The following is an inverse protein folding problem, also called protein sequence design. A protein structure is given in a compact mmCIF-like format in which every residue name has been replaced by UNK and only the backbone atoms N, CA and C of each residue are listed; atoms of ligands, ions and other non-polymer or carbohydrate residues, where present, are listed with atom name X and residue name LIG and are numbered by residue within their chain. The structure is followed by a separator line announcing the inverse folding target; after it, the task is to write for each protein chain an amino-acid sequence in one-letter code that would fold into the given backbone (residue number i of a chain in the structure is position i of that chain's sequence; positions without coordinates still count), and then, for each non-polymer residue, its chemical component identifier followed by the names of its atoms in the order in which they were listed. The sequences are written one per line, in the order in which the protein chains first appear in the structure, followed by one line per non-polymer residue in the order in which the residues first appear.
data_IF_967880255585
#
_entry.id   IF_967880255585
#
_cell.length_a   1.000
_cell.length_b   1.000
_cell.length_c   1.000
_cell.angle_alpha   90.00
_cell.angle_beta   90.00
_cell.angle_gamma   90.00
#
_symmetry.space_group_name_H-M   'P 1'
#
loop_
_entity.id
_entity.type
_entity.pdbx_description
1 polymer ?
#
# COMPACT_ATOMS: atom_id res chain seq x y z
N UNK A 1 1.47 -23.11 -9.01
CA UNK A 1 -0.09 -22.74 -9.05
C UNK A 1 -0.68 -22.90 -7.75
N UNK A 2 -1.37 -21.68 -7.11
CA UNK A 2 -2.00 -22.18 -6.11
C UNK A 2 -2.07 -20.61 -4.90
N UNK A 3 -1.81 -20.85 -4.10
CA UNK A 3 -1.65 -19.13 -2.98
C UNK A 3 -0.14 -19.30 -3.20
N UNK A 4 -0.36 -17.53 -3.81
CA UNK A 4 0.46 -16.53 -4.05
C UNK A 4 1.26 -16.09 -2.52
N UNK A 5 2.86 -17.03 -2.39
CA UNK A 5 3.50 -16.70 -0.88
C UNK A 5 3.93 -15.27 -0.14
N UNK A 6 2.89 -14.72 0.02
CA UNK A 6 3.26 -13.33 0.02
C UNK A 6 4.08 -13.21 1.59
N UNK A 7 4.47 -14.43 2.35
CA UNK A 7 5.21 -14.11 3.59
C UNK A 7 6.87 -14.33 2.94
N UNK A 8 6.87 -15.33 1.77
CA UNK A 8 8.34 -14.91 1.46
C UNK A 8 8.60 -13.56 0.83
N UNK A 9 7.53 -13.49 0.26
CA UNK A 9 8.11 -12.02 -0.75
C UNK A 9 7.86 -10.84 0.01
N UNK A 10 7.21 -10.90 1.49
CA UNK A 10 7.46 -10.00 2.62
C UNK A 10 8.88 -9.74 3.24
N UNK A 11 9.30 -11.24 3.05
CA UNK A 11 10.76 -11.60 4.01
C UNK A 11 11.96 -10.97 2.94
N UNK A 12 11.67 -11.02 1.74
CA UNK A 12 12.32 -10.72 0.58
C UNK A 12 12.63 -8.91 0.56
N UNK A 13 11.12 -8.05 0.90
CA UNK A 13 11.72 -6.84 1.00
C UNK A 13 12.24 -6.30 2.05
N UNK A 14 12.05 -6.97 3.42
CA UNK A 14 12.49 -6.75 4.60
C UNK A 14 14.11 -6.87 4.55
N UNK A 15 14.73 -8.02 3.85
CA UNK A 15 16.21 -8.25 3.70
C UNK A 15 16.79 -6.89 3.07
N UNK A 16 15.87 -6.89 1.80
CA UNK A 16 16.08 -5.66 0.41
C UNK A 16 16.17 -4.26 1.81
N UNK A 17 15.31 -3.85 2.18
CA UNK A 17 15.39 -2.95 3.47
C UNK A 17 16.63 -3.04 4.44
N UNK A 18 16.75 -3.82 5.14
CA UNK A 18 18.30 -4.14 6.22
C UNK A 18 19.13 -4.12 5.27
N UNK A 19 19.09 -4.70 3.78
CA UNK A 19 20.38 -4.09 3.26
C UNK A 19 20.69 -2.92 2.92
N UNK A 20 19.40 -2.52 2.45
CA UNK A 20 20.00 -0.77 2.38
C UNK A 20 19.96 0.32 3.68
N UNK A 21 19.65 -0.11 4.94
CA UNK A 21 19.74 0.48 6.14
C UNK A 21 21.48 0.23 6.37
N UNK A 22 21.81 -0.92 6.18
CA UNK A 22 23.15 -1.30 6.72
C UNK A 22 24.66 -0.40 5.44
N UNK A 23 23.83 -0.11 4.54
CA UNK A 23 24.93 1.16 3.76
C UNK A 23 24.63 2.72 3.78
N UNK A 24 23.79 3.05 5.02
CA UNK A 24 23.42 4.41 5.60
C UNK A 24 24.38 4.48 6.76
N UNK A 25 24.65 6.03 6.76
CA UNK A 25 25.65 6.71 7.47
C UNK A 25 24.97 7.21 9.05
N UNK A 26 23.69 6.96 8.73
CA UNK A 26 22.81 7.45 10.01
C UNK A 26 21.45 6.79 9.76
N UNK A 27 20.86 7.13 11.04
CA UNK A 27 19.77 6.38 11.23
C UNK A 27 18.29 6.83 10.41
N UNK A 28 17.03 6.47 9.64
CA UNK A 28 16.10 6.71 9.42
C UNK A 28 15.35 6.93 10.35
N UNK A 29 14.45 7.77 10.93
CA UNK A 29 12.97 7.98 11.91
C UNK A 29 11.69 8.13 11.05
N UNK A 30 10.83 7.53 11.50
CA UNK A 30 9.89 6.99 10.88
C UNK A 30 8.58 8.12 11.41
N UNK A 31 7.73 9.21 11.73
CA UNK A 31 6.80 9.65 12.38
C UNK A 31 5.35 9.61 11.98
N UNK A 32 4.99 9.16 12.83
CA UNK A 32 3.42 8.50 12.78
C UNK A 32 2.20 9.50 13.34
N UNK A 33 1.59 10.20 12.77
CA UNK A 33 0.32 11.14 13.64
C UNK A 33 -0.90 10.22 13.15
N UNK A 34 -1.65 9.58 14.67
CA UNK A 34 -2.64 9.74 14.68
C UNK A 34 -3.59 10.94 15.29
N UNK A 35 -4.97 10.57 14.67
CA UNK A 35 -5.78 11.94 15.48
C UNK A 35 -6.80 10.86 15.51
N UNK A 36 -7.40 10.89 17.27
CA UNK A 36 -8.47 10.05 17.45
C UNK A 36 -8.56 9.21 18.38
N UNK A 37 -9.04 8.22 18.59
CA UNK A 37 -8.44 6.64 19.43
C UNK A 37 -9.26 5.60 18.37
N UNK A 38 -9.31 5.58 17.21
CA UNK A 38 -9.74 4.21 16.58
C UNK A 38 -8.98 3.16 16.58
N UNK A 39 -9.42 1.95 17.18
CA UNK A 39 -9.21 0.38 17.76
C UNK A 39 -8.39 0.16 16.85
N UNK A 40 -8.72 0.59 15.29
CA UNK A 40 -8.64 -0.61 14.31
C UNK A 40 -7.24 0.26 13.89
N UNK A 41 -7.33 1.19 13.44
CA UNK A 41 -5.95 2.03 13.48
C UNK A 41 -4.45 1.41 14.65
N UNK A 42 -4.77 1.80 15.73
CA UNK A 42 -4.05 1.11 16.58
C UNK A 42 -3.33 -0.14 16.85
N UNK A 43 -4.07 -1.23 15.78
CA UNK A 43 -3.57 -2.65 15.62
C UNK A 43 -2.05 -2.53 14.49
N UNK A 44 -2.96 -1.52 13.44
CA UNK A 44 -1.71 -1.48 12.18
C UNK A 44 -0.53 -0.68 12.43
N UNK A 45 -1.17 0.62 13.41
CA UNK A 45 0.51 1.33 14.01
C UNK A 45 0.99 0.74 14.98
N UNK A 46 0.69 -0.08 15.87
CA UNK A 46 1.73 -1.12 16.47
C UNK A 46 2.48 -1.88 15.75
N UNK A 47 1.76 -2.26 14.83
CA UNK A 47 2.52 -3.33 13.74
C UNK A 47 3.51 -2.45 13.22
N UNK A 48 3.25 -1.48 12.52
CA UNK A 48 4.14 -0.57 11.59
C UNK A 48 5.16 0.01 12.48
N UNK A 49 5.04 0.01 13.98
CA UNK A 49 6.05 0.49 14.77
C UNK A 49 7.23 -0.72 14.92
N UNK A 50 6.61 -1.74 15.44
CA UNK A 50 7.18 -2.83 15.20
C UNK A 50 8.09 -3.24 14.73
N UNK A 51 7.74 -3.27 13.49
CA UNK A 51 8.60 -3.76 12.01
C UNK A 51 9.61 -2.79 11.42
N UNK A 52 9.38 -1.59 12.23
CA UNK A 52 10.20 -0.14 11.77
C UNK A 52 11.62 -0.76 13.37
N UNK A 53 11.26 -1.08 14.11
CA UNK A 53 11.75 -1.19 15.09
C UNK A 53 12.92 -2.23 14.98
N UNK A 54 12.35 -3.35 14.76
CA UNK A 54 12.76 -4.21 14.06
C UNK A 54 14.07 -4.84 12.99
N UNK A 55 13.92 -3.03 12.38
CA UNK A 55 14.71 -2.77 11.61
C UNK A 55 15.74 -1.87 12.27
N UNK A 56 15.71 -1.30 12.99
CA UNK A 56 16.60 -0.22 13.62
C UNK A 56 16.36 0.76 13.05
N UNK A 57 15.20 1.18 12.68
CA UNK A 57 14.49 2.67 12.43
C UNK A 57 13.84 2.99 13.66
N UNK A 58 14.34 4.29 13.76
CA UNK A 58 13.57 5.15 15.10
C UNK A 58 11.91 5.57 14.82
N UNK A 59 11.75 5.34 15.46
CA UNK A 59 9.82 6.00 15.19
C UNK A 59 9.36 6.75 16.38
N UNK A 60 8.49 7.77 16.05
CA UNK A 60 8.00 8.42 16.51
C UNK A 60 6.40 8.89 16.73
N UNK A 61 5.48 8.51 17.75
CA UNK A 61 4.29 7.92 17.69
C UNK A 61 3.62 9.50 18.10
N UNK A 62 3.35 9.98 17.50
CA UNK A 62 2.40 10.83 18.26
C UNK A 62 0.97 10.91 17.73
N UNK A 63 0.04 10.76 18.94
CA UNK A 63 -1.40 11.22 19.16
C UNK A 63 -1.87 11.98 19.83
N UNK A 64 -2.78 12.91 18.66
CA UNK A 64 -3.44 14.27 18.83
C UNK A 64 -5.16 14.23 18.98
N UNK A 65 -5.86 14.87 20.25
CA UNK A 65 -6.86 14.66 20.50
C UNK A 65 -7.90 14.61 19.03
N UNK A 66 -9.27 14.14 19.31
CA UNK A 66 -10.30 13.86 18.42
C UNK A 66 -11.07 14.95 17.52
N UNK A 67 -10.87 15.97 18.78
CA UNK A 67 -11.54 17.18 18.92
C UNK A 67 -10.86 18.36 18.62
N UNK A 68 -9.82 18.24 17.86
CA UNK A 68 -8.46 18.97 17.70
C UNK A 68 -9.15 20.03 15.90
N UNK A 69 -8.93 21.12 16.09
CA UNK A 69 -9.23 21.98 14.58
C UNK A 69 -8.29 21.62 13.78
N UNK A 70 -9.07 22.00 12.21
CA UNK A 70 -8.19 21.65 11.19
C UNK A 70 -6.58 22.49 11.15
N UNK A 71 -7.19 23.64 11.76
CA UNK A 71 -5.64 24.45 12.02
C UNK A 71 -4.93 24.34 12.60
N UNK A 72 -5.27 23.72 13.94
CA UNK A 72 -3.74 23.20 14.88
C UNK A 72 -3.56 22.00 14.39
N UNK A 73 -4.16 20.97 13.82
CA UNK A 73 -3.47 19.95 13.30
C UNK A 73 -2.47 19.96 11.82
N UNK A 74 -2.69 20.96 11.34
CA UNK A 74 -2.05 21.75 9.92
C UNK A 74 -0.81 21.84 10.65
N UNK A 75 -0.60 22.85 11.71
CA UNK A 75 0.38 23.65 12.18
C UNK A 75 1.28 22.43 13.14
N UNK A 76 0.64 21.67 13.81
CA UNK A 76 1.37 20.14 14.29
C UNK A 76 1.96 19.44 13.41
N UNK A 77 1.49 19.03 12.10
CA UNK A 77 1.80 18.12 11.26
C UNK A 77 3.11 19.25 10.72
N UNK A 78 3.01 20.21 9.92
CA UNK A 78 4.16 21.25 9.56
C UNK A 78 5.38 21.35 10.36
N UNK A 79 5.15 21.27 11.80
CA UNK A 79 5.98 21.70 13.03
C UNK A 79 7.05 20.35 12.85
N UNK A 80 6.03 19.08 12.61
CA UNK A 80 7.28 17.78 13.06
C UNK A 80 7.28 17.71 11.46
N UNK A 81 6.94 18.20 10.48
CA UNK A 81 7.73 18.01 8.81
C UNK A 81 9.12 19.17 9.07
N UNK A 82 9.20 20.54 9.26
CA UNK A 82 10.32 21.16 9.79
C UNK A 82 11.32 20.56 10.42
N UNK A 83 11.03 19.75 11.44
CA UNK A 83 12.46 19.19 12.18
C UNK A 83 13.15 18.01 11.35
N UNK A 84 14.89 18.67 10.76
CA UNK A 84 15.71 17.65 10.15
C UNK A 84 15.96 16.39 10.04
N UNK A 85 15.74 16.19 11.42
CA UNK A 85 15.46 14.40 12.15
C UNK A 85 14.28 13.58 12.01
N UNK A 86 12.98 14.50 11.70
CA UNK A 86 11.92 13.62 10.98
C UNK A 86 11.86 13.48 9.56
N UNK A 87 12.49 12.24 9.18
CA UNK A 87 13.02 11.75 7.46
C UNK A 87 11.22 11.58 6.88
N UNK A 88 10.69 10.96 7.49
CA UNK A 88 9.88 10.08 6.87
C UNK A 88 8.60 10.60 8.19
N UNK A 89 7.52 11.41 7.11
CA UNK A 89 5.82 11.21 8.02
C UNK A 89 4.78 10.06 7.46
N UNK A 90 3.93 10.26 8.29
CA UNK A 90 2.73 9.38 7.97
C UNK A 90 1.63 10.10 8.59
N UNK A 91 -0.03 10.64 8.02
CA UNK A 91 -0.79 10.12 8.88
C UNK A 91 -1.35 9.42 8.83
N UNK A 92 -2.04 8.25 9.93
CA UNK A 92 -2.31 7.16 9.94
C UNK A 92 -4.18 7.82 9.52
N UNK A 93 -4.84 6.82 8.26
CA UNK A 93 -6.35 7.30 8.25
C UNK A 93 -6.73 5.58 8.91
N UNK A 94 -8.47 5.90 9.59
CA UNK A 94 -8.79 7.35 9.31
C UNK A 94 -8.92 8.14 10.21
N UNK A 95 -9.45 9.22 9.44
CA UNK A 95 -9.14 10.95 10.88
C UNK A 95 -10.88 11.34 11.04
N UNK A 96 -10.88 11.67 12.26
CA UNK A 96 -12.26 12.47 12.20
C UNK A 96 -13.01 13.42 11.40
N UNK A 97 -14.39 13.13 10.82
CA UNK A 97 -14.93 13.20 9.34
C UNK A 97 -14.91 15.32 9.56
N UNK A 98 -14.67 15.63 10.82
CA UNK A 98 -14.91 17.25 10.86
C UNK A 98 -13.50 18.04 10.03
N UNK A 99 -12.37 16.94 10.03
CA UNK A 99 -11.13 16.79 9.64
C UNK A 99 -11.10 17.20 7.75
N UNK A 100 -10.81 18.18 7.06
CA UNK A 100 -10.46 17.74 6.00
C UNK A 100 -8.83 17.14 5.38
N UNK A 101 -9.04 15.84 5.29
CA UNK A 101 -8.34 14.70 5.39
C UNK A 101 -6.85 15.24 3.84
N UNK A 102 -7.86 15.71 2.97
CA UNK A 102 -6.14 16.19 2.19
C UNK A 102 -5.79 17.36 2.20
N UNK A 103 -6.12 18.20 2.74
CA UNK A 103 -5.30 19.56 3.55
C UNK A 103 -4.44 18.82 4.24
N UNK A 104 -4.70 17.88 5.24
CA UNK A 104 -3.73 17.68 6.18
C UNK A 104 -2.30 16.49 5.19
N UNK A 105 -3.00 15.82 4.73
CA UNK A 105 -1.84 15.58 3.57
C UNK A 105 -1.20 16.05 3.06
N UNK A 106 -1.39 17.17 2.55
CA UNK A 106 -0.73 18.04 1.75
C UNK A 106 0.20 19.06 2.27
N UNK A 107 -0.04 18.92 4.05
CA UNK A 107 1.08 19.74 4.39
C UNK A 107 2.42 19.00 4.13
N UNK A 108 2.30 17.80 4.25
CA UNK A 108 3.82 17.09 4.32
C UNK A 108 4.16 17.53 3.12
N UNK A 109 5.39 17.60 3.33
CA UNK A 109 6.26 17.71 2.26
C UNK A 109 6.24 16.26 1.44
N UNK A 110 6.85 16.47 0.17
CA UNK A 110 6.79 15.47 -0.72
C UNK A 110 8.05 14.03 -1.03
N UNK A 111 8.70 14.36 -0.05
CA UNK A 111 10.16 13.98 0.08
C UNK A 111 10.39 13.76 2.06
N UNK A 112 8.88 13.82 2.42
CA UNK A 112 8.98 13.11 3.36
C UNK A 112 7.35 12.27 3.88
N UNK A 113 6.84 12.23 2.33
CA UNK A 113 5.43 11.62 2.46
C UNK A 113 5.58 10.38 2.54
N UNK A 114 5.67 9.26 3.69
CA UNK A 114 6.07 8.17 3.58
C UNK A 114 5.04 7.34 3.13
N UNK A 115 3.74 7.76 2.93
CA UNK A 115 2.63 7.37 2.17
C UNK A 115 2.23 6.88 0.98
N UNK A 116 3.03 8.40 0.24
CA UNK A 116 2.91 9.03 -1.46
C UNK A 116 1.68 9.12 -1.22
N UNK A 117 0.59 9.90 -0.46
CA UNK A 117 -0.75 9.74 -0.61
C UNK A 117 -0.58 11.43 -1.06
N UNK A 118 0.48 12.67 -0.90
CA UNK A 118 0.20 13.65 -1.11
C UNK A 118 -0.12 14.24 -2.59
N UNK A 119 -0.73 14.93 -3.38
CA UNK A 119 -0.88 15.21 -4.48
C UNK A 119 0.62 15.50 -5.69
N UNK A 120 1.24 16.23 -4.94
CA UNK A 120 2.81 15.78 -5.55
C UNK A 120 3.02 14.84 -6.39
N UNK A 121 3.13 13.91 -5.08
CA UNK A 121 3.66 12.58 -5.02
C UNK A 121 3.04 11.79 -5.96
N UNK A 122 1.71 11.94 -6.10
CA UNK A 122 0.65 11.26 -7.23
C UNK A 122 1.29 11.92 -8.71
N UNK A 123 1.11 12.95 -8.66
CA UNK A 123 1.97 13.53 -9.73
C UNK A 123 2.92 13.29 -10.40
N UNK A 124 3.80 13.24 -9.52
CA UNK A 124 5.33 12.63 -9.79
C UNK A 124 5.04 10.97 -9.73
N UNK A 125 4.66 10.03 -9.61
CA UNK A 125 4.39 8.42 -9.96
C UNK A 125 3.67 8.61 -11.68
N UNK A 126 2.55 9.76 -11.72
CA UNK A 126 1.99 9.52 -12.97
C UNK A 126 3.25 9.95 -13.76
N UNK A 127 3.95 10.83 -14.00
CA UNK A 127 5.08 11.74 -14.98
C UNK A 127 6.08 10.58 -14.69
N UNK A 128 6.17 9.12 -14.43
CA UNK A 128 7.27 8.02 -13.91
C UNK A 128 8.17 8.60 -13.56
N UNK A 129 8.46 9.24 -12.46
CA UNK A 129 9.73 10.47 -11.80
C UNK A 129 9.99 9.24 -10.80
N UNK A 130 11.43 9.55 -10.85
CA UNK A 130 12.03 8.14 -9.94
C UNK A 130 12.32 8.91 -8.57
N UNK A 131 12.09 10.17 -8.18
CA UNK A 131 11.84 10.31 -6.95
C UNK A 131 10.74 10.07 -6.09
N UNK A 132 9.06 10.15 -6.76
CA UNK A 132 8.30 9.63 -6.23
C UNK A 132 7.95 8.18 -5.39
N UNK A 133 7.35 8.88 -4.56
CA UNK A 133 6.93 7.98 -3.34
C UNK A 133 5.98 7.34 -3.56
N UNK A 134 6.01 6.04 -4.02
CA UNK A 134 4.56 5.23 -3.86
C UNK A 134 3.92 4.33 -2.84
N UNK A 135 2.96 4.84 -3.27
CA UNK A 135 1.75 4.04 -1.94
C UNK A 135 2.09 2.62 -1.72
N UNK A 136 2.25 2.42 -0.51
CA UNK A 136 2.86 1.14 0.13
C UNK A 136 1.98 -0.25 -0.78
N UNK A 137 0.55 0.35 -0.80
CA UNK A 137 -0.50 -0.88 -1.14
C UNK A 137 -0.15 -1.24 -2.95
N UNK A 138 -0.09 -0.34 -3.66
CA UNK A 138 0.19 -0.13 -4.90
C UNK A 138 1.78 -1.07 -5.34
N UNK A 139 2.45 -0.27 -4.06
CA UNK A 139 4.11 -1.02 -4.28
C UNK A 139 3.89 -3.10 -4.02
N UNK A 140 3.09 -3.17 -2.76
CA UNK A 140 3.02 -4.52 -2.75
C UNK A 140 2.38 -4.70 -3.87
N UNK A 141 1.32 -4.85 -4.74
CA UNK A 141 1.01 -5.58 -5.45
C UNK A 141 2.21 -5.41 -6.54
N UNK A 142 2.74 -4.80 -6.95
CA UNK A 142 3.77 -4.40 -7.78
C UNK A 142 4.69 -5.57 -7.44
N UNK A 143 5.02 -5.68 -6.36
CA UNK A 143 6.42 -6.23 -5.75
C UNK A 143 5.36 -7.85 -6.04
N UNK A 144 4.53 -8.51 -6.07
CA UNK A 144 3.77 -9.39 -6.05
C UNK A 144 4.59 -9.56 -7.29
N UNK A 145 3.65 -9.20 -8.62
CA UNK A 145 4.30 -9.15 -10.12
C UNK A 145 5.23 -9.25 -10.69
N UNK A 146 6.26 -8.69 -10.12
CA UNK A 146 7.56 -8.26 -10.32
C UNK A 146 8.02 -9.57 -10.34
N UNK A 147 8.10 -10.06 -8.79
CA UNK A 147 8.46 -11.40 -8.34
C UNK A 147 8.00 -12.64 -8.94
N UNK A 148 7.09 -12.30 -9.50
CA UNK A 148 6.48 -14.02 -9.97
C UNK A 148 6.93 -14.02 -11.56
N UNK A 149 7.05 -12.41 -12.25
CA UNK A 149 7.24 -12.58 -13.53
C UNK A 149 9.05 -12.58 -13.54
N UNK A 150 9.56 -12.40 -12.09
CA UNK A 150 11.52 -12.05 -12.28
C UNK A 150 11.38 -11.21 -13.12
N UNK A 151 10.83 -10.27 -13.52
CA UNK A 151 11.09 -9.40 -14.43
C UNK A 151 10.46 -7.85 -13.54
N UNK A 152 11.39 -6.65 -13.82
CA UNK A 152 10.29 -5.14 -13.89
C UNK A 152 9.30 -4.92 -15.19
N UNK A 153 9.44 -5.56 -16.13
CA UNK A 153 8.48 -4.91 -17.22
C UNK A 153 7.53 -6.03 -17.21
N UNK A 154 6.76 -5.29 -17.65
CA UNK A 154 5.31 -6.00 -17.83
C UNK A 154 4.65 -5.85 -19.16
N UNK A 155 5.59 -5.74 -19.87
CA UNK A 155 5.03 -5.79 -21.32
C UNK A 155 4.28 -7.09 -21.36
N UNK A 156 2.90 -6.58 -22.46
CA UNK A 156 1.89 -7.78 -22.71
C UNK A 156 1.08 -8.45 -21.41
N UNK A 157 1.53 -7.30 -20.57
CA UNK A 157 0.39 -7.74 -19.34
C UNK A 157 -0.88 -6.84 -19.06
N UNK A 158 -2.02 -7.94 -19.12
CA UNK A 158 -3.32 -6.82 -19.10
C UNK A 158 -3.82 -6.85 -17.66
N UNK A 159 -3.93 -6.02 -17.07
CA UNK A 159 -3.86 -5.98 -15.97
C UNK A 159 -5.36 -5.10 -15.41
N UNK A 160 -6.49 -6.02 -14.71
CA UNK A 160 -8.13 -5.27 -14.20
C UNK A 160 -7.91 -5.08 -13.07
N UNK A 161 -7.88 -3.86 -12.70
CA UNK A 161 -8.31 -3.18 -11.44
C UNK A 161 -9.37 -2.37 -11.05
N UNK A 162 -10.33 -3.36 -9.90
CA UNK A 162 -11.28 -2.99 -9.55
C UNK A 162 -11.23 -2.42 -8.40
N UNK A 163 -10.66 -0.83 -8.45
CA UNK A 163 -10.88 -0.22 -7.07
C UNK A 163 -9.61 1.76 -7.56
N UNK A 164 -10.86 2.67 -7.80
CA UNK A 164 -10.07 3.89 -7.97
C UNK A 164 -9.87 4.96 -6.59
N UNK A 165 -9.33 4.27 -5.59
CA UNK A 165 -8.89 5.09 -4.61
C UNK A 165 -7.47 5.63 -4.91
N UNK A 166 -7.05 6.62 -3.95
CA UNK A 166 -6.13 7.24 -3.77
C UNK A 166 -4.78 6.43 -3.18
N UNK A 167 -5.34 5.29 -2.80
CA UNK A 167 -4.49 4.25 -1.79
C UNK A 167 -4.37 2.93 -2.85
N UNK A 168 -4.63 2.86 -3.68
CA UNK A 168 -4.52 1.31 -4.37
C UNK A 168 -4.94 2.17 -5.79
N UNK A 169 -5.92 2.34 -6.40
CA UNK A 169 -5.92 1.66 -7.23
C UNK A 169 -5.83 2.97 -9.02
N UNK A 170 -5.59 4.21 -8.57
CA UNK A 170 -5.18 5.10 -9.03
C UNK A 170 -3.61 5.13 -8.97
N UNK A 171 -2.76 4.76 -7.62
CA UNK A 171 -1.57 4.59 -7.84
C UNK A 171 -1.41 3.58 -8.52
N UNK A 172 -1.51 2.12 -8.37
CA UNK A 172 -1.72 1.13 -8.95
C UNK A 172 -1.73 1.20 -10.49
N UNK A 173 -2.85 1.94 -11.04
CA UNK A 173 -2.82 2.10 -12.48
C UNK A 173 -1.07 3.04 -13.04
N UNK A 174 -1.12 4.39 -12.47
CA UNK A 174 0.42 4.43 -13.22
C UNK A 174 1.79 3.54 -12.70
N UNK A 175 1.49 3.39 -11.30
CA UNK A 175 2.59 2.42 -11.35
C UNK A 175 2.80 1.58 -12.46
N UNK A 176 1.98 0.23 -12.54
CA UNK A 176 2.19 -0.58 -13.83
C UNK A 176 2.22 -0.31 -15.12
N UNK A 177 1.52 0.88 -15.67
CA UNK A 177 1.74 1.66 -17.01
C UNK A 177 3.02 2.24 -17.27
N UNK A 178 4.03 2.60 -15.82
CA UNK A 178 5.23 2.82 -15.93
C UNK A 178 5.96 1.64 -16.00
N UNK A 179 5.48 0.57 -16.11
CA UNK A 179 6.27 -1.04 -16.32
C UNK A 179 5.57 -1.45 -17.26
N UNK A 180 4.87 -1.02 -18.19
CA UNK A 180 4.71 -1.11 -19.27
C UNK A 180 3.57 -2.25 -19.35
N UNK A 181 2.62 -2.73 -18.35
CA UNK A 181 1.69 -2.92 -18.33
C UNK A 181 0.37 -2.42 -19.04
N UNK A 182 -0.56 -2.52 -19.61
CA UNK A 182 -1.93 -2.65 -20.17
C UNK A 182 -2.83 -2.68 -18.92
N UNK A 183 -3.66 -1.16 -18.37
CA UNK A 183 -5.16 -1.24 -17.35
C UNK A 183 -5.73 -0.60 -17.29
N UNK A 184 -7.06 -1.77 -17.13
CA UNK A 184 -8.24 -1.19 -17.43
C UNK A 184 -8.47 -1.04 -15.29
N UNK A 185 -8.75 0.77 -15.49
CA UNK A 185 -9.25 0.78 -14.09
C UNK A 185 -10.90 0.84 -13.82
N UNK A 186 -11.56 -0.20 -13.14
CA UNK A 186 -12.61 -0.12 -12.95
C UNK A 186 -13.31 0.36 -11.71
N UNK A 187 -14.40 0.27 -11.48
CA UNK A 187 -15.25 1.04 -10.30
C UNK A 187 -16.79 0.77 -10.30
N UNK A 188 -17.61 1.47 -9.00
CA UNK A 188 -18.81 0.65 -8.81
C UNK A 188 -19.97 1.63 -9.74
N UNK A 189 -19.57 2.02 -10.95
CA UNK A 189 -20.03 2.71 -12.14
C UNK A 189 -19.49 1.76 -13.37
N UNK A 190 -18.86 1.25 -13.67
CA UNK A 190 -18.16 0.56 -14.54
C UNK A 190 -19.03 -0.95 -14.96
N UNK A 191 -19.29 -1.41 -16.26
CA UNK A 191 -19.70 -2.54 -16.91
C UNK A 191 -18.15 -2.80 -17.04
N UNK A 192 -18.51 -4.11 -16.60
CA UNK A 192 -16.34 -5.16 -16.51
C UNK A 192 -16.60 -6.38 -16.02
N UNK A 193 -16.16 -7.28 -16.75
CA UNK A 193 -15.95 -8.57 -16.76
C UNK A 193 -14.36 -8.74 -16.62
N UNK A 194 -13.47 -10.17 -16.39
CA UNK A 194 -12.44 -10.37 -16.83
C UNK A 194 -12.24 -11.08 -17.57
N UNK A 195 -12.71 -10.90 -18.65
CA UNK A 195 -12.24 -11.94 -19.71
C UNK A 195 -11.14 -11.13 -20.31
N UNK A 196 -9.78 -11.81 -20.98
CA UNK A 196 -8.65 -10.85 -21.31
C UNK A 196 -7.62 -10.30 -20.43
N UNK A 197 -7.95 -10.41 -18.91
CA UNK A 197 -6.97 -9.73 -18.27
C UNK A 197 -6.14 -10.94 -17.32
N UNK A 198 -4.96 -10.67 -17.50
CA UNK A 198 -3.82 -11.83 -17.58
C UNK A 198 -3.84 -11.79 -15.21
N UNK A 199 -3.88 -10.29 -15.02
CA UNK A 199 -4.23 -10.00 -13.58
C UNK A 199 -5.14 -9.31 -13.43
N UNK A 200 -5.96 -9.96 -12.23
CA UNK A 200 -7.09 -9.40 -11.75
C UNK A 200 -6.61 -8.44 -10.51
N UNK A 201 -6.75 -7.66 -10.26
CA UNK A 201 -6.54 -6.88 -8.70
C UNK A 201 -7.53 -6.17 -7.84
N UNK A 202 -8.17 -6.76 -6.72
CA UNK A 202 -9.72 -6.33 -6.46
C UNK A 202 -9.33 -5.49 -5.19
N UNK A 203 -9.57 -4.38 -4.66
CA UNK A 203 -10.09 -3.82 -3.65
C UNK A 203 -11.27 -3.06 -2.94
N UNK A 204 -12.64 -3.81 -3.67
CA UNK A 204 -13.81 -3.19 -3.24
C UNK A 204 -14.23 -2.93 -1.59
N UNK A 205 -13.72 -3.73 -0.77
CA UNK A 205 -13.93 -3.61 0.35
C UNK A 205 -15.52 -4.21 0.89
N UNK A 206 -15.71 -5.51 -0.47
CA UNK A 206 -16.93 -6.27 0.25
C UNK A 206 -16.48 -7.57 0.34
N UNK A 207 -17.25 -8.35 1.45
CA UNK A 207 -16.47 -9.95 1.65
C UNK A 207 -17.73 -10.69 0.40
N UNK A 208 -16.29 -11.52 0.11
CA UNK A 208 -16.88 -12.29 -1.12
C UNK A 208 -18.03 -11.85 -2.12
N UNK A 209 -17.62 -11.31 -2.72
CA UNK A 209 -18.03 -10.34 -4.34
C UNK A 209 -17.85 -11.43 -5.46
N UNK A 210 -16.98 -11.93 -5.04
CA UNK A 210 -16.19 -12.86 -6.55
C UNK A 210 -15.93 -14.66 -5.89
N UNK A 211 -16.53 -14.98 -6.90
CA UNK A 211 -16.64 -16.31 -7.39
C UNK A 211 -15.50 -17.39 -8.37
N UNK A 212 -15.51 -18.62 -8.29
CA UNK A 212 -14.42 -19.29 -8.80
C UNK A 212 -15.52 -18.89 -10.48
N UNK A 213 -16.78 -18.83 -10.56
CA UNK A 213 -17.54 -18.11 -12.37
C UNK A 213 -17.10 -16.72 -12.62
N UNK A 214 -16.63 -16.39 -12.18
CA UNK A 214 -15.58 -14.69 -12.18
C UNK A 214 -14.34 -14.97 -13.27
N UNK A 215 -13.28 -15.32 -12.90
CA UNK A 215 -12.20 -16.08 -13.28
C UNK A 215 -11.81 -16.74 -13.96
N UNK A 216 -11.17 -17.05 -15.04
CA UNK A 216 -10.42 -17.50 -16.21
C UNK A 216 -9.01 -18.61 -15.58
N UNK A 217 -8.43 -19.73 -16.24
CA UNK A 217 -7.19 -20.63 -16.40
C UNK A 217 -6.45 -19.62 -16.94
N UNK A 218 -5.14 -19.93 -15.98
CA UNK A 218 -4.44 -18.87 -16.23
C UNK A 218 -3.83 -17.32 -15.54
N UNK A 219 -5.21 -16.72 -14.97
CA UNK A 219 -4.83 -15.59 -14.12
C UNK A 219 -4.11 -15.83 -12.71
N UNK A 220 -4.17 -14.60 -12.50
CA UNK A 220 -3.33 -14.15 -11.40
C UNK A 220 -4.83 -13.36 -10.76
N UNK A 221 -4.60 -13.48 -9.74
CA UNK A 221 -5.95 -12.59 -8.44
C UNK A 221 -5.28 -12.41 -7.11
N UNK A 222 -5.45 -10.80 -7.36
CA UNK A 222 -4.62 -9.87 -6.24
C UNK A 222 -5.83 -9.46 -5.53
N UNK A 223 -6.10 -9.88 -4.61
CA UNK A 223 -6.97 -9.45 -3.43
C UNK A 223 -6.49 -8.17 -2.44
N UNK A 224 -6.74 -7.27 -2.46
CA UNK A 224 -6.22 -6.11 -1.80
C UNK A 224 -7.41 -5.83 -0.32
N UNK A 225 -8.12 -6.25 -0.65
CA UNK A 225 -9.12 -6.34 0.55
C UNK A 225 -9.13 -7.03 1.72
N UNK A 226 -9.72 -6.07 3.42
CA UNK A 226 -10.06 -7.27 4.05
C UNK A 226 -10.86 -6.84 4.96
N UNK A 227 -12.05 -7.51 4.73
CA UNK A 227 -13.40 -7.53 5.33
C UNK A 227 -13.37 -8.48 6.71
N UNK A 228 -14.64 -8.32 7.29
CA UNK A 228 -14.99 -9.55 7.86
C UNK A 228 -16.35 -10.55 7.21
N UNK A 229 -16.58 -11.75 7.24
CA UNK A 229 -17.53 -12.22 6.89
C UNK A 229 -18.63 -12.58 7.94
N UNK A 230 -19.93 -12.94 7.70
CA UNK A 230 -21.34 -13.40 8.65
C UNK A 230 -20.89 -13.75 10.00
N UNK A 231 -19.11 -14.39 9.77
CA UNK A 231 -19.12 -15.20 11.28
C UNK A 231 -18.00 -14.16 11.75
N UNK A 232 -17.75 -12.86 11.25
CA UNK A 232 -16.83 -12.22 11.77
C UNK A 232 -15.67 -12.82 11.82
N UNK A 233 -14.75 -13.95 10.88
CA UNK A 233 -13.69 -14.33 10.31
C UNK A 233 -13.33 -13.07 9.02
N UNK A 234 -12.09 -12.75 9.11
CA UNK A 234 -10.92 -12.08 7.89
C UNK A 234 -11.62 -12.81 6.66
N UNK A 235 -11.68 -12.49 5.18
CA UNK A 235 -11.42 -12.47 4.77
C UNK A 235 -11.50 -11.38 3.18
N UNK A 236 -11.50 -11.52 2.12
CA UNK A 236 -11.38 -10.96 0.90
C UNK A 236 -12.58 -10.38 0.25
N UNK A 237 -11.87 -9.86 -0.78
CA UNK A 237 -13.63 -9.45 -1.82
C UNK A 237 -13.59 -11.03 -2.42
N UNK A 238 -12.53 -11.95 -2.72
CA UNK A 238 -12.62 -13.25 -3.70
C UNK A 238 -12.84 -14.03 -2.51
N UNK A 239 -13.63 -15.18 -2.65
CA UNK A 239 -13.91 -16.45 -2.44
C UNK A 239 -12.79 -17.11 -2.98
N UNK A 240 -11.37 -17.03 -2.24
CA UNK A 240 -10.21 -17.63 -2.83
C UNK A 240 -10.60 -19.05 -2.87
N UNK A 241 -10.97 -19.70 -1.57
CA UNK A 241 -11.00 -21.00 -1.16
C UNK A 241 -11.85 -22.11 -2.89
N UNK A 242 -13.03 -21.49 -2.80
CA UNK A 242 -14.22 -21.66 -3.47
C UNK A 242 -13.55 -21.68 -5.27
N UNK A 243 -12.50 -20.02 -5.58
CA UNK A 243 -11.37 -20.41 -6.97
C UNK A 243 -10.60 -21.23 -6.72
N UNK A 244 -9.94 -21.56 -5.22
CA UNK A 244 -8.72 -22.73 -5.83
C UNK A 244 -9.47 -24.25 -5.85
N UNK A 245 -10.67 -24.32 -5.72
CA UNK A 245 -11.75 -25.80 -5.84
C UNK A 245 -12.08 -26.14 -7.10
N UNK A 246 -11.93 -24.76 -7.61
CA UNK A 246 -12.38 -24.99 -9.05
C UNK A 246 -12.13 -24.64 -10.20
N UNK A 247 -10.81 -23.75 -10.09
CA UNK A 247 -10.29 -23.45 -11.30
C UNK A 247 -8.66 -23.87 -10.72
N UNK A 248 -8.18 -24.81 -11.96
CA UNK A 248 -7.01 -25.62 -11.58
C UNK A 248 -5.69 -24.57 -12.49
N UNK A 249 -6.05 -23.97 -12.55
CA UNK A 249 -4.59 -22.58 -13.48
C UNK A 249 -4.43 -21.75 -12.74
N UNK A 250 -4.56 -21.24 -11.53
CA UNK A 250 -4.79 -20.00 -10.68
C UNK A 250 -3.93 -19.65 -10.07
N UNK A 251 -3.31 -18.34 -9.92
CA UNK A 251 -2.49 -18.13 -8.80
C UNK A 251 -3.17 -16.69 -7.76
N UNK A 252 -3.67 -16.67 -6.81
CA UNK A 252 -4.14 -16.00 -5.75
C UNK A 252 -3.93 -15.76 -4.68
N UNK A 253 -3.65 -14.54 -4.14
CA UNK A 253 -3.19 -13.97 -2.81
C UNK A 253 -4.36 -14.36 -1.72
N UNK A 254 -3.67 -15.07 -0.37
CA UNK A 254 -4.68 -15.52 0.31
C UNK A 254 -5.01 -14.15 1.22
N UNK A 255 -6.81 -14.18 2.10
CA UNK A 255 -6.57 -12.75 2.52
C UNK A 255 -7.38 -13.95 4.26
N UNK A 256 -6.56 -13.77 5.10
CA UNK A 256 -5.45 -12.83 5.74
C UNK A 256 -4.21 -12.91 5.38
N UNK A 257 -3.45 -12.46 5.09
CA UNK A 257 -1.86 -12.84 4.70
C UNK A 257 -1.08 -12.53 3.61
N UNK A 258 -2.48 -11.62 2.40
CA UNK A 258 -1.97 -11.45 1.08
C UNK A 258 -0.76 -9.98 1.50
N UNK A 259 -1.81 -9.32 0.07
CA UNK A 259 -1.16 -7.80 0.37
C UNK A 259 -1.43 -7.02 1.64
N UNK A 260 -2.05 -7.25 2.06
CA UNK A 260 -2.20 -6.57 3.79
C UNK A 260 -0.65 -6.54 4.52
N UNK A 261 0.00 -8.08 4.59
CA UNK A 261 1.40 -8.01 5.38
C UNK A 261 2.40 -7.42 4.36
N UNK A 262 2.20 -6.80 3.15
CA UNK A 262 3.36 -6.29 2.30
C UNK A 262 3.58 -4.94 2.23
N UNK A 263 2.07 -4.28 2.37
CA UNK A 263 2.05 -2.84 3.29
C UNK A 263 2.85 -2.58 4.23
N UNK A 264 3.15 -2.65 4.91
CA UNK A 264 3.83 -2.87 6.16
C UNK A 264 5.55 -2.71 5.61
N UNK A 265 6.00 -3.84 5.14
CA UNK A 265 7.26 -3.99 4.44
C UNK A 265 7.58 -3.05 3.20
N UNK A 266 6.91 -2.52 2.47
CA UNK A 266 6.85 -1.51 1.71
C UNK A 266 6.78 -0.35 2.18
N UNK A 267 6.02 -0.20 3.01
CA UNK A 267 6.17 1.25 4.12
C UNK A 267 7.41 1.95 4.56
N UNK A 268 8.22 0.39 4.83
CA UNK A 268 9.86 0.68 5.08
C UNK A 268 10.67 1.12 4.21
N UNK A 269 10.93 0.33 2.92
CA UNK A 269 11.36 0.90 2.09
C UNK A 269 11.05 2.58 1.34
N UNK A 270 9.84 2.73 1.60
CA UNK A 270 9.40 4.25 1.41
C UNK A 270 10.15 4.95 2.54
N UNK A 271 10.00 4.46 3.72
CA UNK A 271 11.24 5.54 5.07
C UNK A 271 12.53 5.72 4.40
N UNK A 272 13.69 4.58 3.60
CA UNK A 272 14.93 4.40 3.59
C UNK A 272 14.71 5.65 2.25
N UNK A 273 13.74 5.56 1.24
CA UNK A 273 13.60 6.11 0.33
C UNK A 273 13.50 7.89 0.74
N UNK A 274 12.56 7.99 2.01
CA UNK A 274 12.29 9.52 2.20
C UNK A 274 13.52 10.01 2.53
N UNK A 275 14.43 9.15 3.52
CA UNK A 275 15.28 9.18 4.09
C UNK A 275 16.97 10.01 2.98
N UNK A 276 17.00 8.89 2.04
CA UNK A 276 18.12 9.46 0.87
C UNK A 276 17.44 10.67 0.39
N UNK A 277 16.25 10.61 -0.31
CA UNK A 277 15.43 12.14 -0.98
C UNK A 277 16.32 13.01 -0.26
N UNK A 278 16.73 12.68 1.01
CA UNK A 278 17.26 14.50 2.23
C UNK A 278 18.97 14.01 2.10
N UNK A 279 19.30 13.65 1.39
CA UNK A 279 20.60 13.90 1.02
C UNK A 279 20.70 12.24 2.66
N UNK A 280 20.58 11.70 2.86
CA UNK A 280 21.06 10.88 4.12
C UNK A 280 22.15 9.91 3.07
N UNK A 281 22.91 10.05 3.24
CA UNK A 281 24.23 9.17 3.12
C UNK A 281 24.85 7.63 3.88
#
# INVERSE_FOLDING_TARGET
MGLIDCKAIREEILNDVKSQLAELKGTPRLCIVTIGNDDASKVYVRNKIKTAKELGIDVQHLQLDDDICQEEAEQVIEAICNRSTNHAVMLQLPIPSHLNKDRLLNVIPQHKDVDGLTDLNMGMLVNNRQDAIVPATAQGVYEILRRMNRNDDLSWVNVTVVNRSQLIGKPLQALLTNHNATVTLCHSKSDYDFDGADVVVTGIGHAHSYYSEDFFDGQTIIDCSMNRNEDGHLCGDVNYKDVLTHIRDIDITPVPSGVGILTTACLMLNVVKCYLLQGGE
#
